data_IF_704373374717
#
_entry.id   IF_704373374717
#
_cell.length_a   1.000
_cell.length_b   1.000
_cell.length_c   1.000
_cell.angle_alpha   90.00
_cell.angle_beta   90.00
_cell.angle_gamma   90.00
#
_symmetry.space_group_name_H-M   'P 1'
#
loop_
_entity.id
_entity.type
_entity.pdbx_description
1 polymer ?
#
# COMPACT_ATOMS: atom_id res chain seq x y z
N UNK A 1 12.43 -42.07 -9.07
CA UNK A 1 11.04 -42.23 -9.21
C UNK A 1 10.04 -41.80 -8.16
N UNK A 2 9.27 -40.50 -8.30
CA UNK A 2 8.43 -39.30 -7.28
C UNK A 2 7.28 -40.56 -6.37
N UNK A 3 6.98 -40.22 -5.49
CA UNK A 3 5.63 -40.67 -4.71
C UNK A 3 5.01 -39.89 -4.68
N UNK A 4 3.64 -39.98 -3.72
CA UNK A 4 2.80 -38.56 -3.33
C UNK A 4 3.08 -37.84 -2.17
N UNK A 5 4.41 -38.85 -1.26
CA UNK A 5 4.55 -38.43 -0.10
C UNK A 5 5.38 -37.33 -0.75
N UNK A 6 6.23 -37.37 -1.75
CA UNK A 6 7.64 -36.06 -2.19
C UNK A 6 6.80 -35.18 -2.96
N UNK A 7 5.77 -35.08 -3.24
CA UNK A 7 5.10 -34.00 -4.00
C UNK A 7 4.54 -32.87 -2.87
N UNK A 8 4.12 -31.57 -3.44
CA UNK A 8 3.39 -30.67 -2.68
C UNK A 8 2.18 -30.51 -3.22
N UNK A 9 1.01 -30.13 -2.28
CA UNK A 9 0.15 -29.45 -2.84
C UNK A 9 -0.39 -28.75 -3.56
N UNK A 10 -1.08 -29.33 -4.88
CA UNK A 10 -1.21 -28.56 -5.82
C UNK A 10 -0.37 -28.47 -7.24
N UNK A 11 0.63 -29.29 -6.81
CA UNK A 11 1.56 -29.85 -7.87
C UNK A 11 0.82 -30.75 -9.16
N UNK A 12 0.94 -30.19 -10.20
CA UNK A 12 0.51 -31.30 -11.30
C UNK A 12 1.66 -32.48 -11.66
N UNK A 13 0.62 -33.26 -11.27
CA UNK A 13 0.92 -34.72 -11.18
C UNK A 13 0.68 -35.64 -12.69
N UNK A 14 0.89 -36.95 -13.21
CA UNK A 14 0.51 -37.59 -14.02
C UNK A 14 0.47 -38.82 -13.47
N UNK A 15 -0.50 -40.04 -13.26
CA UNK A 15 -0.61 -41.05 -12.80
C UNK A 15 -0.49 -42.16 -13.67
N UNK A 16 0.21 -42.88 -14.18
CA UNK A 16 -0.25 -44.45 -14.88
C UNK A 16 -0.82 -45.38 -13.51
N UNK A 17 -1.93 -45.59 -14.08
CA UNK A 17 -2.72 -46.99 -13.02
C UNK A 17 -2.11 -48.46 -14.04
N UNK A 18 -2.14 -49.51 -13.07
CA UNK A 18 -1.80 -50.62 -13.64
C UNK A 18 -2.48 -51.48 -15.05
N UNK A 19 -3.63 -50.76 -15.17
CA UNK A 19 -4.38 -51.42 -16.39
C UNK A 19 -4.45 -50.23 -17.47
N UNK A 20 -3.02 -49.96 -17.27
CA UNK A 20 -2.61 -48.69 -18.49
C UNK A 20 -3.18 -47.01 -18.47
N UNK A 21 -4.47 -47.36 -17.62
CA UNK A 21 -5.03 -45.99 -17.67
C UNK A 21 -4.00 -45.15 -17.21
N UNK A 22 -4.31 -43.68 -17.42
CA UNK A 22 -3.56 -42.21 -17.01
C UNK A 22 -4.40 -41.46 -16.56
N UNK A 23 -3.67 -41.16 -15.37
CA UNK A 23 -4.58 -40.01 -14.98
C UNK A 23 -3.89 -38.84 -14.73
N UNK A 24 -3.99 -37.53 -15.11
CA UNK A 24 -3.58 -36.12 -15.07
C UNK A 24 -4.09 -35.20 -14.33
N UNK A 25 -3.54 -34.51 -13.23
CA UNK A 25 -4.60 -33.41 -12.49
C UNK A 25 -3.46 -32.65 -11.30
N UNK A 26 -4.21 -32.21 -10.67
CA UNK A 26 -3.59 -31.16 -9.91
C UNK A 26 -3.80 -32.16 -8.39
N UNK A 27 -2.26 -32.30 -7.20
CA UNK A 27 -2.41 -32.91 -6.51
C UNK A 27 -3.21 -32.19 -5.35
N UNK A 28 -4.25 -32.82 -4.48
CA UNK A 28 -5.09 -32.40 -3.15
C UNK A 28 -4.43 -33.84 -2.42
N UNK A 29 -4.56 -33.10 -0.99
CA UNK A 29 -4.35 -33.73 -0.08
C UNK A 29 -5.54 -33.32 0.77
N UNK A 30 -6.57 -34.48 1.34
CA UNK A 30 -7.91 -34.29 2.19
C UNK A 30 -7.62 -35.38 3.16
N UNK A 31 -7.74 -34.93 4.75
CA UNK A 31 -7.44 -35.95 5.41
C UNK A 31 -6.16 -36.69 5.64
N UNK A 32 -4.88 -36.30 4.80
CA UNK A 32 -4.30 -37.43 4.92
C UNK A 32 -3.98 -37.86 3.52
N UNK A 33 -5.44 -38.12 2.92
CA UNK A 33 -5.66 -39.10 1.51
C UNK A 33 -5.10 -38.46 0.19
N UNK A 34 -4.58 -38.86 -0.47
CA UNK A 34 -4.39 -38.43 -1.89
C UNK A 34 -4.81 -38.14 -2.54
N UNK A 35 -5.10 -37.54 -3.66
CA UNK A 35 -6.31 -37.31 -4.21
C UNK A 35 -5.33 -36.40 -6.24
N UNK A 36 -6.12 -36.71 -6.86
CA UNK A 36 -6.15 -35.81 -8.37
C UNK A 36 -7.08 -35.18 -8.48
N UNK A 37 -7.17 -33.68 -8.76
CA UNK A 37 -8.31 -33.30 -9.73
C UNK A 37 -8.03 -32.92 -11.03
N UNK A 38 -8.55 -33.60 -11.32
CA UNK A 38 -8.97 -34.08 -13.14
C UNK A 38 -9.80 -32.70 -13.78
N UNK A 39 -9.27 -31.83 -14.50
CA UNK A 39 -9.75 -31.24 -15.59
C UNK A 39 -10.29 -31.88 -16.60
N UNK A 40 -12.18 -32.51 -16.15
CA UNK A 40 -12.25 -32.91 -17.54
C UNK A 40 -13.61 -32.16 -18.16
N UNK A 41 -13.12 -30.70 -18.32
CA UNK A 41 -14.11 -29.35 -18.99
C UNK A 41 -15.66 -29.40 -18.61
N UNK A 42 -15.88 -29.91 -16.77
CA UNK A 42 -17.00 -29.86 -16.23
C UNK A 42 -16.15 -28.92 -15.29
N UNK A 43 -17.65 -27.62 -15.18
CA UNK A 43 -17.28 -26.27 -14.21
C UNK A 43 -15.93 -26.82 -12.73
N UNK A 44 -16.45 -27.79 -12.63
CA UNK A 44 -16.23 -28.11 -11.17
C UNK A 44 -14.80 -29.27 -10.79
N UNK A 45 -14.78 -29.97 -12.12
CA UNK A 45 -13.79 -30.72 -12.34
C UNK A 45 -14.24 -32.26 -11.88
N UNK A 46 -13.59 -33.39 -11.93
CA UNK A 46 -13.35 -34.67 -11.43
C UNK A 46 -12.54 -34.58 -10.13
N UNK A 47 -12.60 -35.72 -9.01
CA UNK A 47 -11.35 -36.09 -7.77
C UNK A 47 -11.11 -36.90 -8.20
N UNK A 48 -9.87 -37.91 -8.68
CA UNK A 48 -9.73 -39.19 -8.42
C UNK A 48 -8.93 -39.66 -7.20
N UNK A 49 -9.03 -40.99 -6.64
CA UNK A 49 -8.93 -41.23 -5.57
C UNK A 49 -9.69 -41.68 -4.59
N UNK A 50 -9.24 -42.07 -3.46
CA UNK A 50 -7.77 -42.16 -2.72
C UNK A 50 -6.66 -43.11 -3.13
N UNK A 51 -5.75 -42.23 -3.91
CA UNK A 51 -4.19 -42.98 -4.06
C UNK A 51 -3.54 -43.32 -2.64
N UNK A 52 -3.06 -43.92 -2.69
CA UNK A 52 -2.06 -44.57 -1.89
C UNK A 52 -0.67 -43.83 -1.91
N UNK A 53 0.29 -43.04 -0.46
CA UNK A 53 1.09 -42.39 -0.66
C UNK A 53 2.60 -43.02 -1.45
N UNK A 54 2.66 -44.15 -1.58
CA UNK A 54 3.66 -44.47 -2.41
C UNK A 54 3.64 -44.71 -3.33
N UNK A 55 2.52 -44.62 -3.93
CA UNK A 55 2.12 -44.70 -5.30
C UNK A 55 2.97 -44.21 -6.04
N UNK A 56 3.74 -44.50 -7.25
CA UNK A 56 4.53 -43.80 -8.19
C UNK A 56 3.91 -42.77 -9.20
N UNK A 57 4.13 -41.61 -8.98
CA UNK A 57 3.96 -40.33 -10.44
C UNK A 57 5.09 -39.75 -10.72
N UNK A 58 4.59 -38.89 -11.75
CA UNK A 58 5.31 -38.63 -12.29
C UNK A 58 4.94 -36.89 -12.11
N UNK A 59 5.46 -36.12 -11.70
CA UNK A 59 5.74 -34.41 -11.50
C UNK A 59 5.78 -33.87 -12.75
N UNK A 60 4.76 -33.61 -13.74
CA UNK A 60 4.62 -32.64 -15.02
C UNK A 60 5.12 -31.21 -14.80
N UNK A 61 4.62 -30.64 -13.25
CA UNK A 61 4.47 -29.57 -13.08
C UNK A 61 4.69 -28.59 -11.81
N UNK A 62 5.52 -28.16 -11.10
CA UNK A 62 5.56 -27.64 -10.23
C UNK A 62 4.19 -26.79 -9.45
N UNK A 63 3.47 -26.61 -8.50
CA UNK A 63 2.40 -25.69 -8.46
C UNK A 63 3.31 -24.20 -8.62
N UNK A 64 4.90 -23.78 -8.34
CA UNK A 64 5.48 -22.64 -8.48
C UNK A 64 5.45 -22.51 -9.90
N UNK A 65 5.85 -23.34 -10.62
CA UNK A 65 5.90 -23.58 -12.20
C UNK A 65 4.38 -22.73 -12.62
N UNK A 66 3.05 -23.32 -12.31
CA UNK A 66 1.78 -23.36 -12.65
C UNK A 66 1.28 -21.90 -12.32
N UNK A 67 1.77 -21.51 -11.24
CA UNK A 67 1.54 -20.16 -10.91
C UNK A 67 2.37 -18.68 -11.31
N UNK A 68 3.87 -19.19 -11.95
CA UNK A 68 4.52 -18.57 -12.63
C UNK A 68 3.72 -18.12 -14.36
N UNK A 69 3.41 -19.45 -14.66
CA UNK A 69 2.84 -19.74 -15.82
C UNK A 69 1.87 -19.12 -16.18
N UNK A 70 0.37 -18.81 -14.95
CA UNK A 70 -0.45 -18.35 -14.73
C UNK A 70 -0.43 -16.83 -15.05
N UNK A 71 0.92 -16.09 -14.15
CA UNK A 71 1.32 -14.97 -14.20
C UNK A 71 1.55 -14.16 -15.48
N UNK A 72 2.64 -15.32 -16.13
CA UNK A 72 3.09 -15.03 -17.33
C UNK A 72 2.02 -14.40 -18.43
N UNK A 73 0.88 -15.86 -18.58
CA UNK A 73 -0.51 -15.52 -19.41
C UNK A 73 -1.12 -14.22 -19.31
N UNK A 74 -1.56 -13.94 -17.73
CA UNK A 74 -1.83 -12.73 -17.41
C UNK A 74 -1.35 -11.37 -17.75
N UNK A 75 0.09 -11.50 -18.08
CA UNK A 75 0.69 -10.25 -18.58
C UNK A 75 0.57 -9.99 -19.74
N UNK A 76 0.01 -11.06 -20.69
CA UNK A 76 -0.01 -10.92 -22.11
C UNK A 76 1.17 -10.39 -22.64
N UNK A 77 1.23 -9.59 -23.45
CA UNK A 77 2.15 -9.38 -24.56
C UNK A 77 3.55 -8.43 -23.71
N UNK A 78 4.92 -8.60 -23.50
CA UNK A 78 5.56 -7.95 -22.86
C UNK A 78 5.96 -6.23 -22.93
N UNK A 79 5.73 -5.57 -22.53
CA UNK A 79 6.09 -3.59 -22.45
C UNK A 79 7.52 -3.94 -22.82
N UNK A 80 7.77 -2.80 -23.92
CA UNK A 80 8.66 -3.28 -24.34
C UNK A 80 10.32 -2.71 -23.62
N UNK A 81 11.65 -3.08 -24.29
CA UNK A 81 12.53 -2.70 -23.22
C UNK A 81 13.07 -3.33 -21.68
N UNK A 82 14.29 -3.40 -21.45
CA UNK A 82 15.05 -4.13 -20.74
C UNK A 82 14.54 -4.18 -19.17
N UNK A 83 14.57 -4.98 -18.55
CA UNK A 83 13.95 -5.27 -17.12
C UNK A 83 14.70 -3.91 -16.30
N UNK A 84 14.37 -3.09 -15.37
CA UNK A 84 14.84 -2.27 -14.69
C UNK A 84 15.67 -2.59 -13.61
N UNK A 85 16.82 -2.00 -13.26
CA UNK A 85 17.73 -2.58 -12.56
C UNK A 85 18.28 -1.43 -10.96
N UNK A 86 18.27 -0.04 -11.99
CA UNK A 86 18.93 0.88 -10.87
C UNK A 86 17.50 2.16 -10.50
N UNK A 87 17.43 2.55 -9.26
CA UNK A 87 16.22 3.56 -9.01
C UNK A 87 15.76 4.56 -10.19
N UNK A 88 16.96 4.88 -11.32
CA UNK A 88 16.14 5.93 -12.62
C UNK A 88 15.30 4.52 -13.36
N UNK A 89 16.16 3.41 -13.57
CA UNK A 89 15.12 2.75 -14.15
C UNK A 89 13.48 2.19 -13.83
N UNK A 90 13.54 1.90 -12.76
CA UNK A 90 12.38 1.57 -12.01
C UNK A 90 11.08 2.77 -11.75
N UNK A 91 12.15 3.95 -12.16
CA UNK A 91 10.84 5.33 -12.04
C UNK A 91 10.43 5.51 -13.34
N UNK A 92 11.00 5.69 -14.36
CA UNK A 92 11.11 5.68 -15.81
C UNK A 92 10.42 4.42 -16.48
N UNK A 93 10.54 2.88 -16.32
CA UNK A 93 9.23 2.23 -16.30
C UNK A 93 8.24 2.13 -15.82
N UNK A 94 8.21 2.18 -14.60
CA UNK A 94 6.57 2.82 -14.04
C UNK A 94 5.64 3.77 -14.96
N UNK A 95 6.57 4.89 -15.02
CA UNK A 95 6.00 6.02 -15.52
C UNK A 95 5.72 5.86 -17.04
N UNK A 96 6.46 5.03 -17.56
CA UNK A 96 5.89 5.01 -18.92
C UNK A 96 4.50 3.52 -19.40
N UNK A 97 4.96 2.47 -18.39
CA UNK A 97 4.02 1.41 -18.26
C UNK A 97 2.40 2.49 -17.78
N UNK A 98 2.32 3.19 -17.17
CA UNK A 98 1.35 4.21 -16.52
C UNK A 98 0.64 5.12 -17.55
N UNK A 99 1.67 5.49 -18.29
CA UNK A 99 1.24 6.50 -19.53
C UNK A 99 0.50 5.39 -21.05
N UNK A 100 1.11 4.31 -20.92
CA UNK A 100 0.71 3.29 -21.86
C UNK A 100 -0.64 2.45 -21.57
N UNK A 101 -0.87 2.04 -20.27
CA UNK A 101 -2.44 2.09 -19.21
C UNK A 101 -3.09 3.20 -19.87
N UNK A 102 -2.70 4.80 -19.66
CA UNK A 102 -4.08 5.53 -19.72
C UNK A 102 -3.88 6.09 -20.70
N UNK A 103 -3.38 5.84 -22.44
CA UNK A 103 -3.42 5.65 -23.70
C UNK A 103 -3.90 4.65 -24.33
N UNK A 104 -3.80 3.47 -23.85
CA UNK A 104 -4.57 2.40 -24.08
C UNK A 104 -5.93 2.19 -23.98
N UNK A 105 -6.98 1.94 -25.71
CA UNK A 105 -7.79 2.12 -25.68
C UNK A 105 -8.59 0.06 -25.43
N UNK A 106 -8.07 -0.83 -25.89
CA UNK A 106 -8.33 -2.12 -25.40
C UNK A 106 -8.19 -1.95 -24.13
N UNK A 107 -8.98 -2.49 -23.33
CA UNK A 107 -9.50 -2.89 -22.15
C UNK A 107 -8.57 -4.10 -21.93
N UNK A 108 -8.51 -5.14 -22.49
CA UNK A 108 -7.63 -6.56 -22.52
C UNK A 108 -6.57 -5.82 -22.07
N UNK A 109 -5.54 -5.33 -23.16
CA UNK A 109 -4.52 -4.92 -23.20
C UNK A 109 -4.08 -4.07 -21.98
N UNK A 110 -5.25 -3.09 -21.81
CA UNK A 110 -4.68 -2.50 -20.65
C UNK A 110 -4.28 -3.73 -19.30
N UNK A 111 -5.33 -3.97 -19.01
CA UNK A 111 -5.38 -4.84 -18.26
C UNK A 111 -4.09 -5.58 -17.90
N UNK A 112 -3.31 -6.56 -19.07
CA UNK A 112 -2.60 -7.20 -19.38
C UNK A 112 -0.69 -5.89 -18.68
N UNK A 113 -1.04 -4.84 -19.40
CA UNK A 113 -0.13 -3.58 -18.79
C UNK A 113 -0.55 -3.27 -17.38
N UNK A 114 -1.42 -3.19 -17.22
CA UNK A 114 -1.51 -3.12 -15.44
C UNK A 114 -0.85 -4.17 -14.81
N UNK A 115 -1.31 -5.58 -14.98
CA UNK A 115 -0.16 -6.58 -14.31
C UNK A 115 1.17 -6.19 -14.78
N UNK A 116 1.24 -5.72 -15.78
CA UNK A 116 2.82 -5.64 -15.73
C UNK A 116 3.37 -4.33 -14.61
N UNK A 117 2.58 -3.40 -14.58
CA UNK A 117 2.62 -2.24 -13.96
C UNK A 117 3.18 -3.02 -12.29
N UNK A 118 2.27 -3.71 -11.93
CA UNK A 118 1.73 -4.23 -10.53
C UNK A 118 3.26 -5.04 -10.33
N UNK A 119 3.50 -5.76 -11.03
CA UNK A 119 4.97 -6.56 -10.80
C UNK A 119 5.81 -5.95 -10.59
N UNK A 120 6.52 -4.82 -11.80
CA UNK A 120 7.64 -4.17 -11.65
C UNK A 120 7.38 -2.91 -9.82
N UNK A 121 6.33 -2.63 -9.51
CA UNK A 121 6.27 -2.23 -8.50
C UNK A 121 6.21 -3.17 -7.38
N UNK A 122 5.57 -4.14 -7.16
CA UNK A 122 6.07 -5.26 -6.31
C UNK A 122 7.40 -5.33 -6.35
N UNK A 123 8.62 -6.23 -7.35
CA UNK A 123 9.82 -5.70 -7.23
C UNK A 123 10.22 -4.42 -6.06
N UNK A 124 9.93 -3.49 -6.04
CA UNK A 124 10.57 -2.44 -5.20
C UNK A 124 9.25 -2.38 -4.10
N UNK A 125 8.79 -3.27 -3.99
CA UNK A 125 7.65 -3.18 -2.65
C UNK A 125 6.98 -1.71 -2.51
N UNK A 126 6.67 -0.85 -3.77
CA UNK A 126 6.37 0.14 -3.62
C UNK A 126 4.50 0.39 -3.49
N UNK A 127 4.31 1.20 -2.25
CA UNK A 127 3.31 1.24 -1.57
C UNK A 127 1.83 1.75 -2.53
N UNK A 128 0.91 1.09 -2.29
CA UNK A 128 -0.58 1.59 -3.06
C UNK A 128 -1.40 3.00 -3.23
N UNK A 129 -0.94 3.62 -2.14
CA UNK A 129 -0.83 5.40 -2.26
C UNK A 129 0.04 5.95 -3.94
N UNK A 130 1.12 5.62 -3.82
CA UNK A 130 2.60 5.80 -4.66
C UNK A 130 2.00 5.19 -6.22
N UNK A 131 1.91 4.33 -5.88
CA UNK A 131 0.67 3.81 -7.85
C UNK A 131 -0.06 4.08 -7.94
N UNK A 132 -1.48 4.51 -6.91
CA UNK A 132 -2.30 5.42 -7.90
C UNK A 132 -1.76 6.56 -7.96
N UNK A 133 -0.46 7.07 -7.45
CA UNK A 133 -0.47 8.80 -7.68
C UNK A 133 0.31 8.33 -9.23
N UNK A 134 1.21 7.33 -9.55
CA UNK A 134 1.56 7.25 -10.45
C UNK A 134 0.71 7.23 -11.89
N UNK A 135 0.14 6.30 -11.48
CA UNK A 135 -1.13 6.03 -12.12
C UNK A 135 -2.20 7.11 -12.82
N UNK A 136 -2.68 8.00 -12.04
CA UNK A 136 -3.08 9.26 -12.09
C UNK A 136 -2.20 10.36 -12.87
N UNK A 137 -1.20 10.35 -12.77
CA UNK A 137 0.20 11.29 -13.48
C UNK A 137 0.18 11.27 -14.93
N UNK A 138 -0.08 9.24 -15.11
CA UNK A 138 -0.03 9.10 -16.44
C UNK A 138 -0.86 9.59 -17.26
N UNK A 139 -2.71 9.67 -16.53
CA UNK A 139 -3.51 9.86 -17.21
C UNK A 139 -3.41 11.45 -17.01
N UNK A 140 -2.91 12.50 -16.82
CA UNK A 140 -2.75 14.06 -16.59
C UNK A 140 -1.48 14.24 -17.50
N UNK A 141 -0.52 13.21 -17.87
CA UNK A 141 0.23 13.56 -19.14
C UNK A 141 -0.25 13.45 -20.45
N UNK A 142 -1.13 13.23 -20.11
CA UNK A 142 -2.22 13.02 -21.75
C UNK A 142 -2.30 14.23 -22.47
N UNK A 143 -2.79 15.12 -21.05
CA UNK A 143 -3.35 16.71 -21.23
C UNK A 143 -2.45 17.66 -21.01
N UNK A 144 -1.77 17.60 -20.63
CA UNK A 144 -0.49 18.43 -20.16
C UNK A 144 0.75 17.73 -19.56
N UNK A 145 2.02 18.65 -20.10
CA UNK A 145 2.76 18.62 -19.96
C UNK A 145 3.90 18.98 -18.17
N UNK A 146 3.04 19.96 -17.89
CA UNK A 146 3.64 19.97 -16.13
C UNK A 146 3.47 18.78 -15.53
N UNK A 147 4.56 18.63 -14.60
CA UNK A 147 4.44 17.98 -13.11
C UNK A 147 3.19 18.34 -13.19
N UNK A 148 1.92 16.84 -12.75
CA UNK A 148 0.86 17.32 -11.63
C UNK A 148 1.24 17.48 -10.59
N UNK A 149 0.29 18.83 -9.97
CA UNK A 149 0.17 18.72 -8.26
C UNK A 149 -0.65 17.88 -8.31
N UNK A 150 -0.97 17.26 -6.54
CA UNK A 150 -2.03 16.99 -5.98
C UNK A 150 -3.32 17.01 -6.67
N UNK A 151 -3.60 18.76 -6.70
CA UNK A 151 -4.80 19.45 -7.26
C UNK A 151 -5.14 18.93 -8.43
N UNK A 152 -4.33 18.58 -9.41
CA UNK A 152 -4.71 18.31 -10.75
C UNK A 152 -4.87 16.79 -11.01
N UNK A 153 -4.61 15.76 -9.78
CA UNK A 153 -5.32 14.44 -9.68
C UNK A 153 -6.28 14.21 -9.36
N UNK A 154 -7.06 15.29 -8.59
CA UNK A 154 -7.98 14.64 -7.91
C UNK A 154 -8.98 15.07 -8.70
N UNK A 155 -10.32 13.83 -8.61
CA UNK A 155 -11.66 13.94 -8.88
C UNK A 155 -12.37 13.89 -7.45
N UNK A 156 -13.09 15.26 -7.36
CA UNK A 156 -14.09 15.63 -6.09
C UNK A 156 -13.77 15.65 -4.28
N UNK A 157 -14.08 15.99 -3.59
CA UNK A 157 -14.09 16.10 -1.99
C UNK A 157 -13.82 15.24 -1.13
N UNK A 158 -13.76 13.54 -1.51
CA UNK A 158 -13.20 13.01 -0.39
C UNK A 158 -12.45 11.93 -0.70
N UNK A 159 -10.76 12.62 -0.60
CA UNK A 159 -9.70 11.84 -0.60
C UNK A 159 -8.77 12.16 0.62
N UNK A 160 -8.56 11.39 1.46
CA UNK A 160 -7.45 11.89 2.96
C UNK A 160 -5.99 11.61 1.96
N UNK A 161 -5.26 12.05 2.42
CA UNK A 161 -3.47 11.89 2.03
C UNK A 161 -3.07 10.39 1.78
N UNK A 162 -3.96 10.11 3.11
CA UNK A 162 -3.48 8.14 2.74
C UNK A 162 -3.59 6.86 1.62
N UNK A 163 -5.13 7.77 0.75
CA UNK A 163 -5.10 7.25 -0.39
C UNK A 163 -4.53 7.70 -2.32
N UNK A 164 -3.84 8.16 -1.67
CA UNK A 164 -2.67 9.15 -2.60
C UNK A 164 -1.43 9.76 -2.62
N UNK A 165 -0.08 9.41 -2.83
CA UNK A 165 0.74 9.99 -2.06
C UNK A 165 2.01 9.84 -3.49
N UNK A 166 2.23 11.59 -3.75
CA UNK A 166 3.69 11.50 -4.06
C UNK A 166 4.54 10.17 -4.46
N UNK A 167 5.24 9.57 -5.07
CA UNK A 167 6.94 8.63 -4.89
C UNK A 167 7.98 9.59 -4.78
N UNK A 168 8.74 9.69 -3.77
CA UNK A 168 9.70 10.04 -3.79
C UNK A 168 10.83 9.41 -4.68
N UNK A 169 11.92 10.06 -5.42
CA UNK A 169 13.09 9.67 -5.40
C UNK A 169 13.72 8.36 -5.15
N UNK A 170 13.63 8.34 -3.47
CA UNK A 170 14.43 7.11 -3.08
C UNK A 170 12.93 5.83 -3.48
N UNK A 171 11.71 6.25 -3.45
CA UNK A 171 10.91 5.40 -3.30
C UNK A 171 11.18 3.85 -4.34
N UNK A 172 12.28 4.26 -5.18
CA UNK A 172 12.16 3.74 -6.68
C UNK A 172 13.46 2.50 -6.30
N UNK A 173 14.29 3.07 -5.25
CA UNK A 173 15.58 2.73 -5.21
C UNK A 173 15.51 1.08 -5.09
N UNK A 174 16.08 -0.28 -5.65
CA UNK A 174 15.72 -1.35 -5.60
C UNK A 174 16.08 -1.97 -3.90
N UNK A 175 17.29 -1.25 -3.70
CA UNK A 175 17.74 -1.46 -2.02
C UNK A 175 16.58 -1.21 -1.02
N UNK A 176 15.87 -1.85 -0.23
CA UNK A 176 14.88 -2.07 1.04
C UNK A 176 15.42 -0.75 2.11
N UNK A 177 16.58 -0.72 2.35
CA UNK A 177 17.46 -0.26 3.22
C UNK A 177 17.45 1.67 2.77
N UNK A 178 18.12 1.80 1.75
CA UNK A 178 17.86 3.18 0.96
C UNK A 178 16.35 3.54 0.78
N UNK A 179 15.33 3.00 0.68
CA UNK A 179 13.73 3.29 0.67
C UNK A 179 13.29 3.67 2.12
N UNK A 180 14.14 2.76 3.17
CA UNK A 180 13.47 3.39 4.52
C UNK A 180 14.33 4.24 5.26
N UNK A 181 15.40 4.75 4.30
CA UNK A 181 16.31 5.88 5.51
C UNK A 181 14.78 7.41 5.09
N UNK A 182 14.80 7.70 6.49
CA UNK A 182 14.15 9.29 6.88
C UNK A 182 15.01 10.13 5.97
N UNK A 183 14.01 11.08 5.40
CA UNK A 183 14.50 12.35 4.94
C UNK A 183 14.88 13.08 5.96
N UNK A 184 16.15 13.72 6.32
CA UNK A 184 16.55 13.97 7.28
C UNK A 184 15.71 15.89 7.24
N UNK A 185 15.10 16.35 8.32
CA UNK A 185 14.18 17.37 8.33
C UNK A 185 14.73 18.32 8.13
N UNK A 186 15.04 19.86 6.92
CA UNK A 186 15.82 20.94 6.89
C UNK A 186 16.18 21.19 8.19
N UNK A 187 16.81 22.11 8.31
CA UNK A 187 17.66 22.79 9.07
C UNK A 187 16.74 23.91 9.29
N UNK A 188 16.32 24.84 8.28
CA UNK A 188 15.31 26.10 8.46
C UNK A 188 13.84 25.40 9.45
N UNK A 189 13.68 24.20 9.38
CA UNK A 189 12.45 23.98 10.08
C UNK A 189 12.73 23.03 11.40
N UNK A 190 13.75 22.91 11.84
CA UNK A 190 14.62 22.47 13.12
C UNK A 190 14.78 23.96 13.77
N UNK A 191 14.94 25.10 13.11
CA UNK A 191 15.20 26.51 13.94
C UNK A 191 13.98 26.91 14.07
N UNK A 192 12.67 26.67 13.41
CA UNK A 192 11.44 27.38 13.52
C UNK A 192 10.91 26.86 14.72
N UNK A 193 10.72 27.35 15.71
CA UNK A 193 10.25 26.89 16.90
C UNK A 193 8.41 26.43 17.09
N UNK A 194 7.57 26.83 15.96
CA UNK A 194 6.17 26.49 15.95
C UNK A 194 6.38 25.14 14.84
N UNK A 195 7.19 25.09 13.65
CA UNK A 195 7.22 24.14 13.11
C UNK A 195 6.78 22.35 13.46
N UNK A 196 6.04 21.79 13.31
CA UNK A 196 5.54 20.59 13.07
C UNK A 196 6.36 19.18 14.10
N UNK A 197 7.50 19.34 13.72
CA UNK A 197 8.66 18.35 14.91
C UNK A 197 8.84 18.95 15.70
N UNK A 198 9.18 20.11 16.09
CA UNK A 198 9.32 21.20 17.79
C UNK A 198 7.82 21.47 18.52
N UNK A 199 6.95 21.33 17.72
CA UNK A 199 5.39 21.12 18.49
C UNK A 199 4.86 19.97 18.86
N UNK A 200 5.53 19.18 17.81
CA UNK A 200 4.92 17.55 18.87
C UNK A 200 6.02 16.81 19.80
N UNK A 201 7.35 17.54 19.72
CA UNK A 201 8.36 17.38 20.46
C UNK A 201 8.00 18.34 22.30
N UNK A 202 7.17 19.63 22.16
CA UNK A 202 6.67 20.27 23.03
C UNK A 202 5.86 19.90 23.46
N UNK A 203 4.93 19.10 23.25
CA UNK A 203 3.62 18.47 23.55
C UNK A 203 3.86 17.42 24.42
N UNK A 204 4.60 16.29 23.51
CA UNK A 204 5.28 15.14 24.09
C UNK A 204 6.20 15.89 25.66
N UNK A 205 6.80 16.39 25.41
CA UNK A 205 7.89 16.79 26.87
C UNK A 205 6.81 17.49 27.99
N UNK A 206 5.89 18.09 27.90
CA UNK A 206 5.06 18.29 28.87
C UNK A 206 4.08 17.02 29.10
N UNK A 207 4.22 16.52 28.94
CA UNK A 207 3.73 15.19 29.21
C UNK A 207 2.12 14.70 28.43
N UNK A 208 1.94 15.12 27.41
CA UNK A 208 0.62 15.15 26.74
C UNK A 208 0.72 14.19 25.20
N UNK A 209 -0.12 13.18 25.62
CA UNK A 209 -0.05 12.17 24.21
C UNK A 209 -0.51 12.73 22.80
N UNK A 210 0.16 12.53 22.56
CA UNK A 210 0.70 13.17 20.92
C UNK A 210 1.29 12.27 19.73
N UNK A 211 0.52 12.16 18.61
CA UNK A 211 0.58 11.45 17.65
C UNK A 211 0.63 12.40 16.83
N UNK A 212 1.19 12.13 15.53
CA UNK A 212 1.13 12.48 13.96
C UNK A 212 -0.32 11.74 13.71
N UNK A 213 -1.51 12.14 12.97
CA UNK A 213 -2.56 11.41 12.72
C UNK A 213 -2.41 11.17 11.11
N UNK A 214 -2.27 12.40 10.92
CA UNK A 214 -2.29 12.78 9.35
C UNK A 214 -1.08 13.83 9.10
N UNK A 215 0.07 13.12 8.04
CA UNK A 215 0.82 13.63 7.50
C UNK A 215 0.69 14.41 5.71
N UNK A 216 1.36 15.52 5.48
CA UNK A 216 1.10 16.05 4.45
C UNK A 216 3.05 15.31 3.59
N UNK A 217 3.10 15.58 2.44
CA UNK A 217 4.52 15.63 1.85
C UNK A 217 4.80 16.38 1.32
N UNK A 218 5.67 17.00 2.03
CA UNK A 218 6.55 16.44 3.20
C UNK A 218 6.05 16.59 4.37
N UNK A 219 5.91 15.70 5.19
CA UNK A 219 5.47 15.84 6.78
C UNK A 219 5.43 17.24 7.70
N UNK A 220 6.22 17.84 7.14
CA UNK A 220 6.90 19.39 7.71
C UNK A 220 5.94 20.76 7.42
N UNK A 221 5.16 20.22 6.16
CA UNK A 221 4.68 21.19 5.66
C UNK A 221 3.21 21.46 6.35
N UNK A 222 2.64 20.14 6.31
CA UNK A 222 1.66 19.92 6.99
C UNK A 222 1.34 18.43 7.71
N UNK A 223 0.37 19.04 8.56
CA UNK A 223 -0.10 17.42 9.18
C UNK A 223 -0.99 17.84 10.31
N UNK A 224 -1.89 16.87 10.79
CA UNK A 224 -3.06 16.96 11.97
C UNK A 224 -2.04 15.91 13.17
N UNK A 225 -1.58 16.66 14.34
CA UNK A 225 -1.55 16.02 15.43
C UNK A 225 -2.56 15.66 16.55
N UNK A 226 -2.80 14.47 16.54
CA UNK A 226 -3.85 13.82 17.61
C UNK A 226 -3.25 14.05 18.96
N UNK A 227 -4.06 14.67 20.04
CA UNK A 227 -4.01 14.73 21.41
C UNK A 227 -4.78 14.45 21.83
N UNK A 228 -4.53 13.01 23.07
CA UNK A 228 -5.43 12.91 23.73
C UNK A 228 -5.06 13.10 24.90
N UNK A 229 -6.18 13.78 25.42
CA UNK A 229 -5.70 14.31 27.08
C UNK A 229 -6.32 13.65 28.04
N UNK A 230 -6.76 12.13 28.06
CA UNK A 230 -6.88 11.24 29.50
C UNK A 230 -6.77 10.08 28.42
N UNK A 231 -6.31 9.08 29.45
CA UNK A 231 -6.02 7.54 29.12
C UNK A 231 -7.44 7.02 29.47
N UNK A 232 -7.83 6.08 27.72
CA UNK A 232 -8.62 5.11 27.67
C UNK A 232 -10.26 6.01 27.29
N UNK A 233 -10.44 7.12 27.06
CA UNK A 233 -11.78 7.77 26.71
C UNK A 233 -11.49 9.37 25.84
N UNK A 234 -12.53 9.25 24.88
CA UNK A 234 -12.65 10.38 24.19
C UNK A 234 -12.38 12.03 24.62
N UNK A 235 -11.36 12.32 25.09
CA UNK A 235 -11.03 13.94 24.70
C UNK A 235 -10.24 13.93 24.07
N UNK A 236 -10.30 14.10 23.03
CA UNK A 236 -9.15 13.90 21.98
C UNK A 236 -9.18 15.43 21.39
N UNK A 237 -8.20 16.43 20.80
CA UNK A 237 -8.03 17.25 20.00
C UNK A 237 -6.95 17.06 18.91
N UNK A 238 -7.44 17.87 17.89
CA UNK A 238 -6.89 17.59 16.55
C UNK A 238 -6.15 19.25 16.54
N UNK A 239 -5.15 18.75 15.97
CA UNK A 239 -4.09 20.13 16.26
C UNK A 239 -3.51 20.06 14.18
N UNK A 240 -4.06 20.79 13.55
CA UNK A 240 -3.99 21.07 12.12
C UNK A 240 -2.73 21.53 11.43
N UNK A 241 -1.71 21.85 11.32
CA UNK A 241 -0.28 22.74 10.73
C UNK A 241 -0.47 22.56 9.85
N UNK A 242 -0.59 24.11 9.04
CA UNK A 242 -0.38 24.19 7.92
C UNK A 242 1.04 25.45 7.23
N UNK A 243 2.00 24.84 6.67
CA UNK A 243 3.28 26.08 6.50
C UNK A 243 3.18 26.51 5.24
N UNK A 244 2.86 28.42 5.81
CA UNK A 244 3.03 28.73 4.23
C UNK A 244 4.06 30.38 4.60
N UNK A 245 4.56 30.64 3.40
CA UNK A 245 5.65 31.75 3.91
C UNK A 245 6.66 31.41 4.27
N UNK A 246 6.75 30.45 4.58
CA UNK A 246 8.09 30.02 5.91
C UNK A 246 7.51 30.03 7.43
N UNK A 247 6.43 30.15 7.27
CA UNK A 247 5.60 30.00 8.40
C UNK A 247 4.88 28.85 9.08
N UNK A 248 4.62 28.45 10.36
CA UNK A 248 3.91 27.16 10.21
C UNK A 248 2.57 27.47 11.03
N UNK A 249 1.35 27.68 10.43
CA UNK A 249 -0.15 28.19 11.20
C UNK A 249 -0.29 26.70 12.12
N UNK A 250 -1.12 26.87 13.13
CA UNK A 250 -1.79 26.01 14.00
C UNK A 250 -3.22 26.01 13.71
N UNK A 251 -4.38 25.40 13.60
CA UNK A 251 -5.43 25.37 14.48
C UNK A 251 -6.04 24.24 14.79
N UNK A 252 -6.25 24.92 16.26
CA UNK A 252 -6.79 23.59 17.34
C UNK A 252 -8.68 23.46 17.50
N UNK A 253 -9.15 22.06 17.17
CA UNK A 253 -9.82 21.76 17.04
C UNK A 253 -10.75 20.27 17.71
N UNK A 254 -11.98 20.80 18.26
CA UNK A 254 -12.18 19.18 19.17
C UNK A 254 -12.65 17.91 17.76
N UNK A 255 -12.11 16.99 18.58
CA UNK A 255 -12.40 15.72 17.35
C UNK A 255 -13.45 14.57 17.76
N UNK A 256 -14.41 15.60 18.59
CA UNK A 256 -15.39 14.51 18.91
C UNK A 256 -16.83 15.10 18.28
N UNK A 257 -17.52 14.27 18.26
CA UNK A 257 -19.19 14.26 17.44
C UNK A 257 -19.74 15.60 18.52
N UNK A 258 -21.14 16.19 17.90
CA UNK A 258 -21.75 16.85 18.26
C UNK A 258 -22.77 16.10 19.69
N UNK A 259 -22.77 15.45 19.96
CA UNK A 259 -23.55 14.72 20.72
C UNK A 259 -23.57 15.27 22.16
N UNK A 260 -24.86 15.31 22.53
CA UNK A 260 -24.59 15.73 24.47
C UNK A 260 -23.83 15.45 25.28
N UNK A 261 -23.60 14.00 25.25
CA UNK A 261 -22.52 13.10 25.98
C UNK A 261 -21.32 13.51 25.69
N UNK A 262 -21.17 13.72 24.06
CA UNK A 262 -19.68 14.41 23.86
C UNK A 262 -19.70 15.63 23.78
N UNK A 263 -20.93 16.88 23.50
CA UNK A 263 -20.26 18.30 24.21
C UNK A 263 -20.05 18.16 25.75
N UNK A 264 -20.19 17.68 26.56
CA UNK A 264 -19.95 17.31 27.95
C UNK A 264 -18.95 16.73 28.37
N UNK A 265 -18.05 15.98 27.59
CA UNK A 265 -17.02 15.89 27.88
C UNK A 265 -16.12 16.80 27.06
N UNK A 266 -16.39 17.84 25.54
CA UNK A 266 -15.85 18.71 25.72
C UNK A 266 -15.24 19.39 26.83
N UNK A 267 -16.62 20.30 27.30
CA UNK A 267 -16.65 21.10 28.33
C UNK A 267 -15.62 20.58 29.48
N UNK A 268 -15.64 19.14 29.67
CA UNK A 268 -14.95 18.50 30.91
C UNK A 268 -13.49 18.81 30.54
N UNK A 269 -13.32 18.31 29.51
CA UNK A 269 -11.22 18.38 28.90
C UNK A 269 -11.00 20.08 28.44
N UNK A 270 -11.88 21.34 28.20
CA UNK A 270 -11.44 22.43 27.97
C UNK A 270 -11.20 22.69 29.52
N UNK A 271 -11.44 22.22 30.66
CA UNK A 271 -11.39 22.65 32.08
C UNK A 271 -9.74 21.85 32.81
N UNK A 272 -9.85 21.00 31.70
CA UNK A 272 -8.54 20.33 32.87
C UNK A 272 -7.14 21.05 32.20
N UNK A 273 -6.21 20.69 33.36
CA UNK A 273 -4.91 21.29 33.39
C UNK A 273 -3.99 20.80 31.82
N UNK A 274 -4.36 19.37 31.67
CA UNK A 274 -3.81 18.92 29.98
C UNK A 274 -4.03 19.74 28.87
N UNK A 275 -5.54 20.51 28.87
CA UNK A 275 -5.94 21.08 27.70
C UNK A 275 -5.34 22.61 28.09
N UNK A 276 -5.14 22.93 29.34
CA UNK A 276 -4.63 24.83 29.80
C UNK A 276 -3.02 24.07 29.35
N UNK A 277 -2.22 23.65 29.48
CA UNK A 277 -0.90 22.95 28.98
C UNK A 277 -0.68 23.08 27.37
N UNK A 278 -1.95 22.10 26.43
CA UNK A 278 -2.28 22.14 25.28
C UNK A 278 -2.32 23.41 24.56
N UNK A 279 -3.27 24.39 25.15
CA UNK A 279 -3.11 25.44 23.95
C UNK A 279 -2.16 26.66 24.79
N UNK A 280 -1.77 26.57 25.47
CA UNK A 280 -0.38 27.41 25.89
C UNK A 280 0.73 27.06 25.09
N UNK A 281 1.06 25.98 25.04
CA UNK A 281 2.25 24.96 24.25
C UNK A 281 1.61 25.81 22.48
N UNK A 282 0.69 25.47 21.95
CA UNK A 282 -0.01 26.01 20.78
C UNK A 282 -0.07 27.79 20.65
N UNK A 283 0.70 28.44 21.92
CA UNK A 283 0.21 29.59 21.63
C UNK A 283 -0.78 30.48 21.22
N UNK A 284 -2.14 30.32 22.23
CA UNK A 284 -3.28 30.41 22.00
C UNK A 284 -3.54 31.92 21.00
N UNK A 285 -4.67 31.62 19.50
CA UNK A 285 -6.48 32.11 19.80
C UNK A 285 -6.65 30.98 19.47
N UNK A 286 -7.95 30.67 19.72
CA UNK A 286 -8.67 29.51 19.79
C UNK A 286 -10.17 30.34 19.11
N UNK A 287 -10.54 29.60 17.66
CA UNK A 287 -11.61 30.14 17.35
C UNK A 287 -12.86 28.51 16.94
#
# INVERSE_FOLDING_TARGET
>A
MLTFADCDPQDFLRLALADGTEILGSHIVQAGMHFLHVRDGSVYGTVAGPFAPQQAVERTATRSEILQDRKARLRGTPFPGRAPETREDFSYRLELLARAIASETDDARRQELRYQFDDVADTICLATAKRTWLLAAGRFALTSNMPPTLRDLWFDDVASPSLIRRPRPRDFDPNRSERAKRDPVPAEILAEPRSIPNMLSALRSRGLKAVIALAGDPAYERARIQVDLAPGRPTRFDLDASRAGGVTSWRCRWAGNDSAAARRRHRAAVRSDAYALMIETVGGRTR
#
